data_IF_135689341042
#
_entry.id   IF_135689341042
#
_cell.length_a   1.000
_cell.length_b   1.000
_cell.length_c   1.000
_cell.angle_alpha   90.00
_cell.angle_beta   90.00
_cell.angle_gamma   90.00
#
_symmetry.space_group_name_H-M   'P 1'
#
loop_
_entity.id
_entity.type
_entity.pdbx_description
1 polymer ?
#
# COMPACT_ATOMS: atom_id res chain seq x y z
N UNK A 1 25.23 3.14 44.07
CA UNK A 1 23.65 4.12 43.36
C UNK A 1 22.95 2.88 43.22
N UNK A 2 21.95 3.12 44.50
CA UNK A 2 20.81 2.32 44.67
C UNK A 2 19.81 2.45 43.72
N UNK A 3 18.99 1.73 42.81
CA UNK A 3 18.17 1.89 41.97
C UNK A 3 16.45 1.48 43.28
N UNK A 4 15.88 2.18 42.87
CA UNK A 4 13.81 2.21 44.30
C UNK A 4 13.65 1.29 43.57
N UNK A 5 12.73 0.27 43.79
CA UNK A 5 11.62 -0.43 43.58
C UNK A 5 10.61 0.91 42.86
N UNK A 6 10.42 1.60 43.20
CA UNK A 6 9.78 2.89 43.34
C UNK A 6 10.07 3.33 41.46
N UNK A 7 11.17 3.43 41.13
CA UNK A 7 11.30 4.03 39.95
C UNK A 7 11.34 2.96 38.94
N UNK A 8 11.80 1.73 39.22
CA UNK A 8 11.76 0.69 38.49
C UNK A 8 9.97 0.54 37.64
N UNK A 9 9.44 0.60 38.57
CA UNK A 9 8.17 0.28 38.62
C UNK A 9 7.50 1.34 37.44
N UNK A 10 7.91 3.00 38.03
CA UNK A 10 7.21 4.24 36.72
C UNK A 10 8.10 3.66 35.33
N UNK A 11 9.38 3.15 35.38
CA UNK A 11 9.65 2.93 33.79
C UNK A 11 8.94 1.91 33.31
N UNK A 12 8.48 1.07 34.10
CA UNK A 12 8.02 -0.72 33.58
C UNK A 12 6.50 -0.01 32.63
N UNK A 13 5.73 0.59 33.48
CA UNK A 13 4.42 1.15 32.81
C UNK A 13 4.42 2.04 31.51
N UNK A 14 5.60 2.65 31.28
CA UNK A 14 5.76 2.62 30.06
C UNK A 14 6.17 1.70 29.06
N UNK A 15 7.23 1.32 29.25
CA UNK A 15 7.91 -0.50 28.73
C UNK A 15 6.35 -1.28 28.13
N UNK A 16 5.58 -1.46 29.14
CA UNK A 16 4.08 -2.33 28.70
C UNK A 16 3.30 -1.16 27.83
N UNK A 17 3.18 0.05 28.06
CA UNK A 17 2.52 0.93 26.83
C UNK A 17 2.76 1.78 25.31
N UNK A 18 4.06 1.43 25.96
CA UNK A 18 4.84 1.53 24.54
C UNK A 18 5.00 0.69 23.42
N UNK A 19 5.00 -0.53 23.43
CA UNK A 19 4.43 -1.59 22.61
C UNK A 19 3.87 -0.89 21.48
N UNK A 20 2.79 -0.21 21.93
CA UNK A 20 1.21 -0.09 20.94
C UNK A 20 1.66 1.50 20.26
N UNK A 21 2.41 2.34 20.44
CA UNK A 21 2.59 3.50 20.38
C UNK A 21 3.05 3.43 18.30
N UNK A 22 1.82 3.46 17.50
CA UNK A 22 2.34 2.96 15.88
C UNK A 22 2.69 4.37 15.49
N UNK A 23 3.27 5.43 16.38
CA UNK A 23 3.63 6.70 15.58
C UNK A 23 5.30 6.68 15.85
N UNK A 24 5.66 5.96 16.18
CA UNK A 24 7.06 5.87 16.19
C UNK A 24 7.41 4.33 15.58
N UNK A 25 6.96 3.90 14.66
CA UNK A 25 7.39 3.03 13.54
C UNK A 25 8.29 2.00 13.46
N UNK A 26 7.48 1.04 14.77
CA UNK A 26 8.12 -0.20 14.97
C UNK A 26 7.77 -1.08 13.17
N UNK A 27 8.76 -1.00 12.67
CA UNK A 27 8.74 -1.95 11.43
C UNK A 27 8.26 -3.47 12.26
N UNK A 28 7.01 -3.78 11.51
CA UNK A 28 6.80 -5.61 11.99
C UNK A 28 7.93 -6.07 11.14
N UNK A 29 8.78 -6.69 12.11
CA UNK A 29 9.45 -7.98 11.43
C UNK A 29 8.50 -8.63 10.46
N UNK A 30 8.22 -8.47 9.24
CA UNK A 30 7.78 -9.52 8.45
C UNK A 30 7.84 -10.79 8.71
N UNK A 31 7.08 -11.83 9.52
CA UNK A 31 7.12 -13.08 10.04
C UNK A 31 5.22 -13.04 9.97
N UNK A 32 4.64 -12.79 8.96
CA UNK A 32 2.94 -12.98 8.82
C UNK A 32 2.41 -12.51 7.22
N UNK A 33 2.96 -13.06 6.62
CA UNK A 33 2.79 -12.67 4.94
C UNK A 33 3.20 -13.91 3.91
N UNK A 34 3.43 -14.87 4.25
CA UNK A 34 4.13 -16.08 3.50
C UNK A 34 2.56 -15.99 3.00
N UNK A 35 2.20 -15.58 1.83
CA UNK A 35 1.28 -15.43 0.96
C UNK A 35 0.89 -14.35 -0.48
N UNK A 36 2.14 -13.63 -0.58
CA UNK A 36 1.61 -12.99 -1.81
C UNK A 36 2.95 -13.34 -2.76
N UNK A 37 3.03 -13.63 -4.06
CA UNK A 37 4.10 -14.28 -4.53
C UNK A 37 5.19 -13.09 -4.21
N UNK A 38 5.89 -13.52 -4.84
CA UNK A 38 7.29 -12.83 -3.78
C UNK A 38 7.98 -12.14 -4.95
N UNK A 39 7.23 -11.40 -6.17
CA UNK A 39 7.35 -10.21 -7.07
C UNK A 39 7.15 -8.80 -6.06
N UNK A 40 8.20 -8.61 -6.60
CA UNK A 40 8.68 -7.00 -6.29
C UNK A 40 7.20 -6.26 -6.94
N UNK A 41 6.58 -5.72 -5.91
CA UNK A 41 5.77 -4.49 -6.38
C UNK A 41 6.20 -3.57 -7.43
N UNK A 42 5.77 -3.00 -8.71
CA UNK A 42 6.05 -2.08 -9.77
C UNK A 42 6.19 -0.61 -8.89
N UNK A 43 7.38 -0.62 -8.32
CA UNK A 43 7.27 1.09 -7.73
C UNK A 43 7.37 2.32 -8.74
N UNK A 44 7.74 2.18 -10.01
CA UNK A 44 7.36 3.25 -11.03
C UNK A 44 7.14 2.41 -12.13
N UNK A 45 6.05 2.88 -13.33
CA UNK A 45 6.10 3.12 -14.85
C UNK A 45 5.91 3.96 -15.71
N UNK A 46 7.16 4.06 -16.65
CA UNK A 46 7.33 5.19 -17.70
C UNK A 46 6.61 4.99 -18.99
N UNK A 47 5.79 5.84 -19.50
CA UNK A 47 4.47 5.15 -20.56
C UNK A 47 5.06 6.31 -21.29
N UNK A 48 5.65 6.43 -22.64
CA UNK A 48 5.44 7.16 -23.83
C UNK A 48 4.46 7.00 -24.70
N UNK A 49 3.65 8.22 -25.00
CA UNK A 49 2.70 7.74 -26.47
C UNK A 49 3.01 8.44 -27.43
N UNK A 50 3.93 7.83 -28.55
CA UNK A 50 4.39 8.76 -29.78
C UNK A 50 3.47 9.45 -30.31
N UNK A 51 2.37 8.76 -31.02
CA UNK A 51 1.39 9.01 -31.97
C UNK A 51 0.20 9.25 -31.37
N UNK A 52 0.21 9.61 -29.74
CA UNK A 52 -1.15 9.32 -29.02
C UNK A 52 -1.96 8.51 -29.11
N UNK A 53 -3.33 9.01 -28.74
CA UNK A 53 -4.04 7.54 -28.50
C UNK A 53 -5.75 7.70 -28.62
N UNK A 54 -6.44 7.05 -29.84
CA UNK A 54 -7.27 7.31 -30.33
C UNK A 54 -8.50 7.53 -29.21
N UNK A 55 -9.21 8.80 -29.41
CA UNK A 55 -9.81 9.26 -28.27
C UNK A 55 -10.82 8.19 -28.57
N UNK A 56 -11.83 7.63 -29.17
CA UNK A 56 -13.05 6.85 -29.19
C UNK A 56 -13.01 5.57 -28.54
N UNK A 57 -11.66 5.13 -28.40
CA UNK A 57 -11.64 3.93 -27.63
C UNK A 57 -10.96 3.56 -27.01
N UNK A 58 -10.32 4.95 -25.97
CA UNK A 58 -9.38 5.38 -25.16
C UNK A 58 -10.07 5.43 -23.51
N UNK A 59 -10.49 6.27 -23.70
CA UNK A 59 -11.08 6.94 -22.79
C UNK A 59 -12.42 5.93 -21.94
N UNK A 60 -12.71 5.79 -20.57
CA UNK A 60 -13.90 5.48 -20.29
C UNK A 60 -15.10 6.41 -20.54
N UNK A 61 -16.30 6.04 -20.34
CA UNK A 61 -17.29 6.65 -20.29
C UNK A 61 -17.49 7.85 -18.95
N UNK A 62 -17.91 8.86 -19.67
CA UNK A 62 -17.75 9.80 -18.99
C UNK A 62 -18.71 9.72 -17.37
N UNK A 63 -20.12 8.60 -18.01
CA UNK A 63 -21.12 8.77 -16.70
C UNK A 63 -20.63 7.59 -15.94
N UNK A 64 -19.21 7.07 -15.80
CA UNK A 64 -19.07 6.11 -14.89
C UNK A 64 -17.96 6.31 -14.30
N UNK A 65 -18.22 6.93 -13.03
CA UNK A 65 -16.80 7.49 -11.74
C UNK A 65 -16.55 6.63 -11.03
N UNK A 66 -15.70 6.52 -10.59
CA UNK A 66 -14.96 5.75 -9.42
C UNK A 66 -14.31 4.60 -9.86
N UNK A 67 -14.00 3.53 -9.02
CA UNK A 67 -12.92 2.65 -9.40
C UNK A 67 -13.53 1.56 -10.23
N UNK A 68 -14.99 1.50 -10.10
CA UNK A 68 -15.87 0.53 -10.67
C UNK A 68 -15.60 0.79 -12.26
N UNK A 69 -15.50 1.27 -13.39
CA UNK A 69 -15.69 2.44 -14.43
C UNK A 69 -15.30 0.78 -15.32
N UNK A 70 -16.10 0.60 -16.39
CA UNK A 70 -15.74 -0.77 -17.41
C UNK A 70 -14.50 0.14 -17.86
N UNK A 71 -14.07 -0.95 -18.91
CA UNK A 71 -12.34 -0.81 -19.33
C UNK A 71 -13.27 -0.71 -20.85
N UNK A 72 -12.47 0.74 -21.23
CA UNK A 72 -12.83 0.97 -22.72
C UNK A 72 -11.73 -0.41 -23.52
N UNK A 73 -12.41 -0.12 -25.28
CA UNK A 73 -11.75 -1.29 -25.84
C UNK A 73 -10.36 -0.97 -25.96
N UNK A 74 -10.14 -0.20 -26.43
CA UNK A 74 -8.50 -0.01 -26.33
C UNK A 74 -7.40 -0.20 -25.11
N UNK A 75 -8.65 -0.58 -23.97
CA UNK A 75 -7.36 -0.85 -22.27
C UNK A 75 -8.23 -2.42 -22.71
N UNK A 76 -8.74 -3.01 -22.97
CA UNK A 76 -9.45 -4.47 -23.06
C UNK A 76 -7.98 -5.84 -22.97
N UNK A 77 -7.16 -5.23 -23.13
CA UNK A 77 -5.59 -6.51 -22.78
C UNK A 77 -5.47 -5.99 -21.36
N UNK A 78 -5.61 -5.10 -21.21
CA UNK A 78 -5.55 -4.87 -19.63
C UNK A 78 -6.54 -5.51 -18.60
N UNK A 79 -7.31 -6.13 -18.69
CA UNK A 79 -9.09 -6.24 -18.27
C UNK A 79 -7.81 -7.76 -16.74
N UNK A 80 -7.14 -8.52 -17.19
CA UNK A 80 -5.96 -9.50 -16.32
C UNK A 80 -5.71 -9.02 -15.36
N UNK A 81 -5.59 -7.67 -15.31
CA UNK A 81 -4.44 -6.65 -14.03
C UNK A 81 -5.45 -5.55 -13.48
N UNK A 82 -6.68 -5.90 -13.81
CA UNK A 82 -8.08 -5.04 -13.01
C UNK A 82 -8.46 -5.61 -11.81
N UNK A 83 -8.13 -5.04 -10.39
CA UNK A 83 -8.13 -6.12 -9.41
C UNK A 83 -10.18 -5.45 -8.88
#
# INVERSE_FOLDING_TARGET
MYLSRRQVLRGAGSLVALPALESLGFRRFAQAATTSLNVPSKRCVFMSIGFGVTKETWYPDINQTGANYELSEGLSPLARHKS
#
